data_IF_490482496253
#
_entry.id   IF_490482496253
#
_cell.length_a   1.000
_cell.length_b   1.000
_cell.length_c   1.000
_cell.angle_alpha   90.00
_cell.angle_beta   90.00
_cell.angle_gamma   90.00
#
_symmetry.space_group_name_H-M   'P 1'
#
loop_
_entity.id
_entity.type
_entity.pdbx_description
1 polymer ?
#
# COMPACT_ATOMS: atom_id res chain seq x y z
N UNK A 1 0.92 29.74 -0.82
CA UNK A 1 1.61 28.15 -1.47
C UNK A 1 0.22 28.01 -1.79
N UNK A 2 0.11 27.22 -3.56
CA UNK A 2 -0.91 26.60 -3.54
C UNK A 2 -0.71 25.27 -3.28
N UNK A 3 -1.89 25.40 -1.80
CA UNK A 3 -2.17 23.50 -1.36
C UNK A 3 -2.33 23.03 -2.53
N UNK A 4 -1.97 22.11 -3.26
CA UNK A 4 -1.82 21.03 -4.47
C UNK A 4 -3.11 20.40 -3.83
N UNK A 5 -4.42 20.22 -3.53
CA UNK A 5 -5.15 19.16 -3.49
C UNK A 5 -4.65 17.67 -4.23
N UNK A 6 -4.66 16.82 -3.09
CA UNK A 6 -3.91 15.62 -3.70
C UNK A 6 -4.84 15.20 -4.20
N UNK A 7 -4.26 14.90 -5.47
CA UNK A 7 -4.95 13.34 -6.58
C UNK A 7 -5.51 12.39 -6.19
N UNK A 8 -6.58 11.94 -7.09
CA UNK A 8 -7.11 11.09 -6.67
C UNK A 8 -6.11 9.52 -6.84
N UNK A 9 -5.10 9.21 -6.89
CA UNK A 9 -4.05 8.33 -6.74
C UNK A 9 -3.29 8.90 -5.02
N UNK A 10 -2.89 10.09 -4.98
CA UNK A 10 -2.48 10.20 -3.69
C UNK A 10 -3.15 9.35 -2.46
N UNK A 11 -4.54 10.15 -2.84
CA UNK A 11 -5.20 9.73 -1.74
C UNK A 11 -5.36 7.88 -1.59
N UNK A 12 -5.64 7.44 -2.91
CA UNK A 12 -5.48 6.19 -3.06
C UNK A 12 -4.55 5.62 -2.85
N UNK A 13 -3.30 5.60 -2.55
CA UNK A 13 -1.97 5.07 -1.62
C UNK A 13 -2.06 5.40 -0.46
N UNK A 14 -2.07 6.48 -0.25
CA UNK A 14 -2.41 6.70 1.25
C UNK A 14 -3.14 5.84 2.33
N UNK A 15 -5.02 5.39 1.45
CA UNK A 15 -5.86 4.53 1.80
C UNK A 15 -4.42 2.49 2.33
N UNK A 16 -4.36 2.15 0.94
CA UNK A 16 -3.33 1.29 0.77
C UNK A 16 -2.31 1.25 2.02
N UNK A 17 -1.18 2.53 2.38
CA UNK A 17 -0.25 2.63 3.29
C UNK A 17 -1.27 2.33 4.67
N UNK A 18 -2.32 2.89 4.85
CA UNK A 18 -3.01 2.36 6.05
C UNK A 18 -3.54 1.96 6.36
N UNK A 19 -4.43 1.13 5.27
CA UNK A 19 -4.44 -0.21 5.42
C UNK A 19 -4.04 -0.77 5.86
N UNK A 20 -2.80 -1.56 4.61
CA UNK A 20 -1.38 -2.06 4.90
C UNK A 20 -0.70 -1.89 6.50
N UNK A 21 -0.46 -0.57 6.78
CA UNK A 21 0.49 -0.43 8.11
C UNK A 21 -0.36 -1.31 9.74
N UNK A 22 -1.63 -0.91 9.12
CA UNK A 22 -2.75 -1.83 10.15
C UNK A 22 -2.66 -3.04 10.25
N UNK A 23 -2.27 -4.03 9.70
CA UNK A 23 -1.99 -5.18 9.23
C UNK A 23 -0.81 -5.81 9.61
N UNK A 24 0.20 -4.96 8.87
CA UNK A 24 1.53 -5.41 9.20
C UNK A 24 2.14 -4.62 9.77
N UNK A 25 2.80 -4.89 10.97
CA UNK A 25 3.49 -4.16 12.11
C UNK A 25 4.79 -4.13 11.59
N UNK A 26 5.80 -3.30 10.75
CA UNK A 26 6.80 -2.65 10.95
C UNK A 26 7.77 -3.50 10.57
N UNK A 27 7.52 -4.82 9.75
CA UNK A 27 8.77 -5.55 9.13
C UNK A 27 8.70 -6.17 7.58
N UNK A 28 8.50 -4.58 6.52
CA UNK A 28 8.55 -4.92 5.36
C UNK A 28 9.75 -3.98 4.83
N UNK A 29 10.67 -4.73 4.03
CA UNK A 29 11.23 -4.05 3.31
C UNK A 29 11.24 -2.99 2.74
N UNK A 30 10.46 -3.39 1.51
CA UNK A 30 10.16 -2.49 0.26
C UNK A 30 8.54 -2.64 -0.16
N UNK A 31 8.19 -1.85 -0.13
CA UNK A 31 6.61 -1.88 -0.99
C UNK A 31 6.58 -1.31 -2.63
N UNK A 32 6.04 -2.01 -3.69
CA UNK A 32 5.49 -1.28 -5.14
C UNK A 32 4.03 -1.47 -5.22
N UNK A 33 3.87 -0.41 -5.52
CA UNK A 33 2.29 -0.01 -5.94
C UNK A 33 1.71 -0.39 -7.15
N UNK A 34 0.56 -1.51 -7.32
CA UNK A 34 0.43 -1.67 -8.89
C UNK A 34 -1.40 -0.98 -8.76
N UNK A 35 -2.12 -1.01 -9.95
CA UNK A 35 -3.05 -0.86 -9.90
C UNK A 35 -4.28 -1.37 -9.09
N UNK A 36 -4.38 -2.41 -8.91
CA UNK A 36 -5.04 -3.20 -8.56
C UNK A 36 -4.61 -4.30 -6.81
N UNK A 37 -3.66 -3.86 -6.79
CA UNK A 37 -2.64 -4.74 -5.73
C UNK A 37 -1.29 -3.99 -4.84
N UNK A 38 -1.00 -4.47 -3.94
CA UNK A 38 0.61 -3.96 -3.61
C UNK A 38 0.88 -5.20 -3.61
N UNK A 39 2.66 -5.29 -3.95
CA UNK A 39 3.45 -5.78 -3.88
C UNK A 39 4.99 -5.95 -2.46
N UNK A 40 4.83 -6.67 -1.49
CA UNK A 40 5.53 -5.96 -0.18
C UNK A 40 6.46 -7.52 -0.44
N UNK A 41 7.76 -6.53 -0.28
CA UNK A 41 9.35 -7.79 0.15
C UNK A 41 9.35 -8.14 1.53
N UNK A 42 9.14 -9.12 1.50
CA UNK A 42 9.00 -10.07 2.98
C UNK A 42 10.25 -10.60 3.29
N UNK A 43 10.64 -10.03 4.75
CA UNK A 43 12.07 -10.38 4.78
C UNK A 43 12.73 -11.86 4.69
N UNK A 44 11.52 -12.61 5.04
CA UNK A 44 11.82 -13.91 4.44
C UNK A 44 11.36 -14.87 3.87
N UNK A 45 10.09 -14.50 3.42
CA UNK A 45 9.30 -14.67 2.00
C UNK A 45 9.35 -14.59 0.45
N UNK A 46 10.23 -13.00 0.48
CA UNK A 46 10.09 -12.79 -0.79
C UNK A 46 9.17 -11.63 -0.83
N UNK A 47 9.36 -11.58 -2.36
CA UNK A 47 8.03 -10.66 -2.57
C UNK A 47 6.67 -11.46 -2.67
N UNK A 48 5.57 -10.67 -1.84
CA UNK A 48 4.30 -10.99 -2.10
C UNK A 48 3.82 -10.29 -2.51
N UNK A 49 2.28 -10.61 -3.36
CA UNK A 49 1.51 -9.63 -3.45
C UNK A 49 0.21 -9.91 -2.59
N UNK A 50 -0.69 -8.43 -2.64
CA UNK A 50 -1.66 -8.25 -1.61
C UNK A 50 -3.20 -7.16 -2.32
N UNK A 51 -3.49 -8.04 -2.89
CA UNK A 51 -4.77 -7.53 -3.69
C UNK A 51 -5.68 -6.00 -2.34
N UNK A 52 -5.39 -5.27 -2.82
CA UNK A 52 -6.83 -4.36 -2.60
C UNK A 52 -8.09 -4.66 -1.88
N UNK A 53 -8.84 -5.54 -2.38
CA UNK A 53 -9.83 -6.22 -1.90
C UNK A 53 -9.10 -7.17 -0.69
N UNK A 54 -8.49 -7.56 -0.19
CA UNK A 54 -7.88 -8.17 0.68
C UNK A 54 -7.49 -7.29 1.48
N UNK A 55 -6.71 -6.08 1.36
CA UNK A 55 -7.27 -4.89 2.03
C UNK A 55 -8.27 -4.32 2.86
N UNK A 56 -9.27 -4.21 2.31
CA UNK A 56 -10.65 -3.64 2.49
C UNK A 56 -10.62 -2.59 1.31
N UNK A 57 -9.71 -1.98 0.83
CA UNK A 57 -9.90 -0.92 -0.03
C UNK A 57 -10.50 -1.28 -1.52
N UNK A 58 -11.71 -0.90 -1.99
CA UNK A 58 -12.82 -1.00 -2.98
C UNK A 58 -12.00 -0.55 -4.40
#
# INVERSE_FOLDING_TARGET
MPSKMPTVAEMHRARVDAAWNAIAPKRIAAIRYLADAIMVLHPTKGWRRITHRRLGIA
#
